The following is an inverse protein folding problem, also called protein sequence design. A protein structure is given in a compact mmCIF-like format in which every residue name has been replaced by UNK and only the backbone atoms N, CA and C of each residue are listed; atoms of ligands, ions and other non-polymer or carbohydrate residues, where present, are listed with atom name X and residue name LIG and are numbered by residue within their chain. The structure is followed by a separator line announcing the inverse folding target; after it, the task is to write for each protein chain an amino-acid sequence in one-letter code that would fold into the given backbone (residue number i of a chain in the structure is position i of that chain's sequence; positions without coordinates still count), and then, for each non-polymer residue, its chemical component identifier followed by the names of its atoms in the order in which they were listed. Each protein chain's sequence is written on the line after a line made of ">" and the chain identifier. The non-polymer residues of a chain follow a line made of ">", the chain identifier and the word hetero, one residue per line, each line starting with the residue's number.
data_IF_945341307509
#
_entry.id   IF_945341307509
#
_cell.length_a   1.000
_cell.length_b   1.000
_cell.length_c   1.000
_cell.angle_alpha   90.00
_cell.angle_beta   90.00
_cell.angle_gamma   90.00
#
_symmetry.space_group_name_H-M   'P 1'
#
loop_
_entity.id
_entity.type
_entity.pdbx_description
1 polymer ?
#
# COMPACT_ATOMS: atom_id res chain seq x y z
N UNK A 1 1.99 -23.79 6.77
CA UNK A 1 1.36 -22.80 7.60
C UNK A 1 0.83 -21.75 6.19
N UNK A 2 -0.25 -20.96 7.31
CA UNK A 2 -1.23 -19.97 6.30
C UNK A 2 -0.01 -18.76 6.79
N UNK A 3 0.11 -17.90 6.01
CA UNK A 3 1.39 -16.59 6.06
C UNK A 3 0.64 -15.60 6.20
N UNK A 4 0.56 -14.82 7.37
CA UNK A 4 0.15 -13.26 7.98
C UNK A 4 0.58 -12.28 7.30
N UNK A 5 -0.41 -11.69 6.51
CA UNK A 5 -0.28 -10.06 6.17
C UNK A 5 -0.58 -9.11 6.81
N UNK A 6 -0.02 -7.99 7.33
CA UNK A 6 -0.99 -6.57 7.73
C UNK A 6 -0.57 -6.14 6.55
N UNK A 7 -2.23 -5.49 6.23
CA UNK A 7 -2.65 -3.91 5.34
C UNK A 7 -2.61 -2.95 6.36
N UNK A 8 -1.92 -1.77 6.21
CA UNK A 8 -2.38 -0.83 6.51
C UNK A 8 -3.04 0.49 5.75
N UNK A 9 -3.85 1.08 5.68
CA UNK A 9 -4.64 2.03 4.68
C UNK A 9 -5.82 2.94 6.13
N UNK A 10 -5.52 3.82 5.81
CA UNK A 10 -7.08 4.90 6.68
C UNK A 10 -8.56 4.88 5.90
N UNK A 11 -8.36 4.57 4.26
CA UNK A 11 -9.73 4.49 3.83
C UNK A 11 -10.02 2.99 3.46
N UNK A 12 -10.98 2.93 4.12
CA UNK A 12 -12.09 1.65 4.59
C UNK A 12 -11.92 0.78 3.64
N UNK A 13 -12.32 1.35 1.99
CA UNK A 13 -12.18 0.83 0.92
C UNK A 13 -10.82 0.13 0.30
N UNK A 14 -9.53 0.32 0.49
CA UNK A 14 -8.44 -0.11 0.97
C UNK A 14 -8.02 -1.23 1.36
N UNK A 15 -8.42 -1.58 3.23
CA UNK A 15 -8.97 -2.23 3.56
C UNK A 15 -9.67 -3.77 3.37
N UNK A 16 -10.82 -3.14 2.39
CA UNK A 16 -11.75 -4.04 2.10
C UNK A 16 -11.01 -4.74 0.46
N UNK A 17 -10.50 -4.05 -0.05
CA UNK A 17 -10.08 -4.98 -1.12
C UNK A 17 -8.57 -5.83 -0.81
N UNK A 18 -8.21 -5.48 0.62
CA UNK A 18 -7.43 -6.83 1.11
C UNK A 18 -7.79 -8.11 1.95
N UNK A 19 -9.14 -7.96 1.13
CA UNK A 19 -9.78 -9.32 1.53
C UNK A 19 -9.62 -10.65 -0.02
N UNK A 20 -9.11 -9.48 -0.99
CA UNK A 20 -9.04 -10.65 -2.20
C UNK A 20 -7.44 -11.72 -1.86
N UNK A 21 -6.67 -11.18 -0.75
CA UNK A 21 -5.88 -11.54 -0.55
C UNK A 21 -6.31 -13.05 0.28
N UNK A 22 -7.27 -12.96 0.98
CA UNK A 22 -7.76 -13.69 1.91
C UNK A 22 -8.28 -15.13 1.41
N UNK A 23 -8.60 -15.05 -0.17
CA UNK A 23 -9.07 -15.90 -1.50
C UNK A 23 -7.76 -16.65 -1.87
N UNK A 24 -6.61 -16.04 -1.93
CA UNK A 24 -5.39 -16.25 -2.04
C UNK A 24 -4.84 -17.14 -1.21
N UNK A 25 -5.56 -17.72 -0.13
CA UNK A 25 -5.10 -18.59 1.26
C UNK A 25 -4.02 -17.69 2.43
N UNK A 26 -4.05 -16.61 2.23
CA UNK A 26 -3.41 -15.35 3.22
C UNK A 26 -4.53 -15.51 4.49
N UNK A 27 -3.77 -15.04 5.87
CA UNK A 27 -4.18 -14.58 6.98
C UNK A 27 -3.65 -13.31 6.68
N UNK A 28 -4.92 -12.56 6.40
CA UNK A 28 -5.09 -11.20 6.51
C UNK A 28 -5.87 -10.46 7.58
N UNK A 29 -4.47 -9.39 8.56
CA UNK A 29 -4.87 -8.08 9.59
C UNK A 29 -5.23 -6.95 8.77
N UNK A 30 -5.63 -6.05 9.14
CA UNK A 30 -6.07 -4.45 8.62
C UNK A 30 -5.97 -3.87 9.74
N UNK A 31 -5.02 -2.45 9.55
CA UNK A 31 -5.08 -1.43 10.22
C UNK A 31 -5.47 -0.42 9.69
N UNK A 32 -6.04 0.88 10.36
CA UNK A 32 -6.77 1.79 9.60
C UNK A 32 -5.86 3.11 9.76
N UNK A 33 -4.49 2.90 10.82
CA UNK A 33 -3.38 3.63 11.53
C UNK A 33 -2.69 3.31 11.90
N UNK A 34 -1.18 4.21 11.71
CA UNK A 34 -0.28 3.89 12.25
C UNK A 34 0.04 3.29 13.30
N UNK A 35 -0.75 3.67 14.48
CA UNK A 35 -0.93 3.36 15.96
C UNK A 35 -1.41 1.98 15.97
N UNK A 36 -2.27 1.45 15.18
CA UNK A 36 -3.02 0.18 15.41
C UNK A 36 -1.95 -0.91 14.85
N UNK A 37 -1.48 -0.17 13.40
CA UNK A 37 -0.27 -1.15 12.50
C UNK A 37 0.73 -1.52 13.75
N UNK A 38 1.11 -0.63 14.27
CA UNK A 38 2.60 -1.38 15.13
C UNK A 38 1.86 -1.92 16.35
N UNK A 39 0.60 -2.29 16.62
CA UNK A 39 -0.02 -2.64 17.98
C UNK A 39 -0.67 -4.67 17.32
N UNK A 40 -0.93 -4.89 15.98
CA UNK A 40 -0.97 -5.58 15.45
C UNK A 40 0.10 -6.51 15.19
N UNK A 41 1.40 -5.69 14.97
CA UNK A 41 2.31 -6.58 15.13
C UNK A 41 3.02 -6.98 16.09
N UNK A 42 2.04 -6.59 17.61
CA UNK A 42 2.13 -7.53 18.61
C UNK A 42 3.76 -5.82 19.66
N UNK A 43 3.39 -5.17 19.29
CA UNK A 43 4.33 -4.14 19.81
C UNK A 43 3.69 -2.72 20.37
N UNK A 44 3.62 -2.49 21.58
CA UNK A 44 3.26 -1.26 22.42
C UNK A 44 3.98 0.17 21.04
N UNK A 45 2.98 1.28 20.77
CA UNK A 45 3.64 2.01 19.63
C UNK A 45 4.49 3.03 20.97
N UNK A 46 3.99 2.70 21.75
CA UNK A 46 4.90 3.88 22.79
C UNK A 46 6.07 3.40 23.95
N UNK A 47 6.28 2.33 22.84
CA UNK A 47 7.62 1.73 23.72
C UNK A 47 8.71 0.73 22.64
N UNK A 48 9.81 0.70 22.84
CA UNK A 48 10.81 -0.25 22.02
C UNK A 48 10.63 -1.56 21.76
N UNK A 49 10.21 -2.44 20.57
CA UNK A 49 10.42 -3.58 20.55
C UNK A 49 11.43 -4.34 21.93
N UNK A 50 11.33 -5.76 22.54
CA UNK A 50 12.29 -6.19 23.73
C UNK A 50 13.32 -6.93 22.12
N UNK A 51 14.56 -6.65 23.05
CA UNK A 51 16.07 -6.92 22.07
C UNK A 51 15.70 -8.62 21.51
N UNK A 52 16.10 -8.67 20.17
CA UNK A 52 15.53 -10.00 19.76
C UNK A 52 13.82 -10.42 19.17
N UNK A 53 13.40 -9.41 19.43
CA UNK A 53 12.11 -9.73 18.81
C UNK A 53 11.78 -9.43 17.45
N UNK A 54 11.04 -10.63 17.09
CA UNK A 54 10.97 -11.10 15.51
C UNK A 54 9.65 -11.67 15.11
N UNK A 55 8.21 -10.61 14.24
CA UNK A 55 7.21 -10.75 13.78
C UNK A 55 6.80 -12.08 13.32
N UNK A 56 5.86 -12.20 13.04
CA UNK A 56 5.55 -13.69 12.41
C UNK A 56 5.09 -13.50 11.18
N UNK A 57 4.44 -12.36 10.78
CA UNK A 57 4.36 -11.69 9.84
C UNK A 57 5.00 -11.70 8.62
N UNK A 58 4.05 -12.87 7.32
CA UNK A 58 5.15 -12.85 5.77
C UNK A 58 4.95 -11.31 5.17
N UNK A 59 4.13 -10.72 5.59
CA UNK A 59 4.47 -9.07 4.37
C UNK A 59 3.58 -7.91 5.42
N UNK A 60 4.69 -6.86 5.06
CA UNK A 60 3.33 -5.66 5.98
C UNK A 60 3.24 -4.40 4.39
N UNK A 61 2.10 -4.41 4.28
CA UNK A 61 1.45 -3.76 2.77
C UNK A 61 0.78 -2.33 3.18
N UNK A 62 1.61 -0.80 3.50
CA UNK A 62 0.96 0.38 4.14
C UNK A 62 0.92 0.82 3.02
N UNK A 63 -0.37 2.18 3.38
CA UNK A 63 -0.37 3.26 2.81
C UNK A 63 1.16 4.18 3.07
N UNK A 64 1.29 4.90 2.28
CA UNK A 64 2.25 6.05 2.44
C UNK A 64 1.55 6.91 3.51
N UNK A 65 0.44 7.66 3.08
CA UNK A 65 -0.56 8.52 3.83
C UNK A 65 -1.36 8.28 4.59
N UNK A 66 -0.94 8.35 5.95
CA UNK A 66 -2.76 7.79 6.90
C UNK A 66 -1.56 8.48 8.26
N UNK A 67 -3.17 8.63 9.18
CA UNK A 67 -3.28 8.60 10.51
C UNK A 67 -1.75 8.00 11.21
N UNK A 68 -1.57 9.18 11.95
CA UNK A 68 -0.22 8.36 13.11
C UNK A 68 -1.14 7.50 14.33
N UNK A 69 -2.73 8.16 14.59
CA UNK A 69 -3.62 7.32 15.71
C UNK A 69 -4.68 7.90 15.33
N UNK A 70 -6.00 7.69 16.23
CA UNK A 70 -7.42 8.25 16.95
C UNK A 70 -7.99 8.30 16.54
N UNK A 71 -8.27 6.85 16.38
CA UNK A 71 -10.13 6.15 16.64
C UNK A 71 -10.45 6.70 18.45
N UNK A 72 -10.82 8.21 18.31
CA UNK A 72 -11.70 8.27 19.74
C UNK A 72 -10.49 9.08 20.81
N UNK A 73 -8.82 8.51 20.90
CA UNK A 73 -8.08 9.04 21.50
C UNK A 73 -6.88 9.96 20.84
N UNK A 74 -7.33 11.37 21.51
CA UNK A 74 -6.55 12.88 21.14
C UNK A 74 -5.38 12.48 21.09
N UNK A 75 -4.83 12.54 19.50
CA UNK A 75 -3.44 12.91 19.42
C UNK A 75 -2.62 14.05 20.37
N UNK A 76 -1.31 13.61 20.77
CA UNK A 76 -1.16 14.20 21.31
C UNK A 76 -0.46 15.93 20.93
N UNK A 77 -0.23 15.77 20.00
CA UNK A 77 -0.15 17.03 19.12
C UNK A 77 -1.61 17.18 18.85
N UNK A 78 -2.08 18.42 19.07
CA UNK A 78 -3.00 19.18 19.12
C UNK A 78 -3.08 20.31 18.79
N UNK A 79 -2.25 20.19 16.85
CA UNK A 79 -2.97 20.75 15.69
C UNK A 79 -3.96 20.47 15.05
N UNK A 80 -5.20 20.92 15.38
CA UNK A 80 -6.12 20.39 14.48
C UNK A 80 -6.46 20.30 12.99
N UNK A 81 -5.39 20.23 11.90
CA UNK A 81 -5.51 19.82 10.66
C UNK A 81 -5.26 17.89 10.81
N UNK A 82 -6.07 17.66 9.99
CA UNK A 82 -6.73 16.18 9.58
C UNK A 82 -4.90 15.44 9.82
N UNK A 83 -4.62 14.63 11.01
CA UNK A 83 -3.41 14.15 10.90
C UNK A 83 -3.18 12.78 10.16
N UNK A 84 -3.23 13.17 8.98
CA UNK A 84 -2.17 12.40 7.88
C UNK A 84 -1.08 12.74 8.03
N UNK A 85 -0.32 12.39 7.91
CA UNK A 85 1.12 12.31 7.69
C UNK A 85 1.64 11.35 7.14
N UNK A 86 2.90 11.47 6.43
CA UNK A 86 3.77 10.00 5.83
C UNK A 86 4.04 9.03 6.64
N UNK A 87 3.14 8.45 7.82
CA UNK A 87 3.49 7.51 9.07
C UNK A 87 3.90 6.32 8.22
N UNK A 88 3.53 5.36 6.84
CA UNK A 88 3.66 4.35 6.11
C UNK A 88 5.43 4.46 6.17
N UNK A 89 6.38 5.60 5.72
CA UNK A 89 7.68 5.26 5.67
C UNK A 89 8.09 4.58 7.50
N UNK A 90 7.47 5.43 8.52
CA UNK A 90 8.10 5.13 9.71
C UNK A 90 7.18 3.33 9.69
N UNK A 91 6.39 2.87 9.81
CA UNK A 91 5.85 1.64 9.88
C UNK A 91 6.63 0.40 8.96
N UNK A 92 7.42 1.12 7.64
CA UNK A 92 7.42 0.29 6.33
C UNK A 92 9.34 -0.19 7.54
N UNK A 93 10.26 0.96 7.86
CA UNK A 93 11.14 1.00 9.00
C UNK A 93 10.76 0.25 10.16
N UNK A 94 9.62 0.29 10.78
CA UNK A 94 9.79 -0.41 12.31
C UNK A 94 9.13 -2.00 11.51
N UNK A 95 8.85 -2.15 10.93
CA UNK A 95 8.36 -3.81 10.02
C UNK A 95 9.96 -4.23 9.75
N UNK A 96 10.84 -3.80 9.30
CA UNK A 96 11.58 -3.88 8.76
C UNK A 96 12.85 -4.46 9.90
N UNK A 97 12.47 -3.93 11.10
CA UNK A 97 13.63 -3.42 12.21
C UNK A 97 13.15 -5.07 13.13
N UNK A 98 11.77 -5.50 13.08
CA UNK A 98 11.12 -6.41 13.36
C UNK A 98 11.30 -7.94 13.02
N UNK A 99 12.34 -7.68 11.24
CA UNK A 99 12.19 -8.43 10.83
C UNK A 99 11.14 -9.06 9.97
N UNK A 100 10.34 -8.46 9.77
CA UNK A 100 9.31 -8.54 8.25
C UNK A 100 10.20 -8.76 7.12
N UNK A 101 10.23 -9.96 6.41
CA UNK A 101 10.65 -10.41 5.54
C UNK A 101 10.16 -10.21 4.16
N UNK A 102 9.30 -9.11 3.85
CA UNK A 102 8.05 -8.57 2.65
C UNK A 102 7.54 -6.90 3.22
N UNK A 103 8.06 -6.63 2.27
CA UNK A 103 7.55 -4.67 2.71
C UNK A 103 7.20 -4.05 1.49
N UNK A 104 5.93 -3.83 1.38
CA UNK A 104 5.16 -2.41 0.44
C UNK A 104 5.14 -1.41 0.66
N UNK A 105 5.05 0.03 0.20
CA UNK A 105 4.47 0.99 0.65
C UNK A 105 3.68 1.49 -0.90
N UNK A 106 1.95 1.39 -0.92
CA UNK A 106 1.37 1.72 -2.09
C UNK A 106 0.89 2.79 -1.70
N UNK A 107 1.25 4.50 -2.77
CA UNK A 107 0.60 5.49 -2.63
C UNK A 107 -0.58 5.63 -3.54
N UNK A 108 -1.90 6.72 -3.12
CA UNK A 108 -2.52 6.76 -4.27
C UNK A 108 -1.96 8.08 -4.57
N UNK A 109 -1.20 9.12 -4.30
CA UNK A 109 -0.69 10.38 -4.08
C UNK A 109 -0.31 10.63 -5.58
N UNK A 110 -0.90 11.21 -6.32
CA UNK A 110 -0.17 11.98 -7.18
C UNK A 110 1.00 12.98 -6.87
N UNK A 111 2.27 12.80 -7.69
CA UNK A 111 3.80 13.26 -7.00
C UNK A 111 3.87 14.64 -6.97
N UNK A 112 2.49 15.48 -7.82
CA UNK A 112 2.25 16.77 -7.93
C UNK A 112 1.68 17.36 -6.80
N UNK A 113 1.04 16.50 -5.57
CA UNK A 113 0.23 16.80 -4.59
C UNK A 113 0.80 17.42 -3.76
N UNK A 114 1.95 16.89 -3.07
CA UNK A 114 2.85 16.58 -2.00
C UNK A 114 4.37 16.58 -2.24
N UNK A 115 5.70 17.98 -1.69
CA UNK A 115 6.52 17.07 -1.81
C UNK A 115 6.76 15.88 -1.62
N UNK A 116 6.14 15.27 -0.54
CA UNK A 116 6.20 14.02 0.25
C UNK A 116 6.35 12.70 -1.25
N UNK A 117 5.28 12.94 -1.88
CA UNK A 117 4.79 12.56 -3.01
C UNK A 117 6.28 12.37 -3.89
N UNK A 118 6.28 13.38 -3.83
CA UNK A 118 7.55 14.05 -4.71
C UNK A 118 9.12 13.05 -5.12
N UNK A 119 9.26 12.91 -3.29
CA UNK A 119 10.47 12.27 -3.61
C UNK A 119 10.22 10.67 -3.32
N UNK A 120 9.45 10.36 -3.25
CA UNK A 120 8.36 9.07 -4.07
C UNK A 120 9.11 8.61 -5.45
N UNK A 121 9.39 9.13 -6.28
CA UNK A 121 9.87 9.20 -7.55
C UNK A 121 11.40 9.22 -7.52
N UNK A 122 11.89 9.26 -6.47
CA UNK A 122 13.47 9.00 -6.54
C UNK A 122 13.85 7.62 -6.23
N UNK A 123 12.43 6.54 -6.36
CA UNK A 123 12.68 5.45 -6.21
C UNK A 123 12.01 4.82 -7.24
N UNK A 124 11.57 5.49 -8.27
CA UNK A 124 11.72 5.13 -9.74
C UNK A 124 13.02 4.87 -10.20
N UNK A 125 13.43 3.48 -10.82
CA UNK A 125 14.67 3.35 -12.02
C UNK A 125 14.09 3.61 -13.40
N UNK A 126 14.63 4.40 -14.10
CA UNK A 126 14.53 5.00 -15.89
C UNK A 126 15.08 3.80 -16.28
N UNK A 127 13.82 2.86 -16.83
CA UNK A 127 14.90 1.81 -17.67
C UNK A 127 14.43 2.72 -18.96
N UNK A 128 15.59 2.24 -20.06
CA UNK A 128 15.69 3.09 -21.41
C UNK A 128 14.66 1.41 -22.18
N UNK A 129 13.96 0.94 -21.71
CA UNK A 129 12.91 -0.19 -22.10
C UNK A 129 12.03 0.66 -22.50
N UNK A 130 11.34 0.56 -23.73
CA UNK A 130 9.54 0.89 -23.94
C UNK A 130 9.21 -0.26 -23.88
N UNK A 131 7.73 0.07 -23.67
CA UNK A 131 7.09 -0.99 -23.72
C UNK A 131 6.07 -1.00 -24.87
N UNK A 132 5.46 -1.81 -25.55
CA UNK A 132 5.12 -1.66 -26.66
C UNK A 132 4.07 -0.68 -27.50
N UNK A 133 3.83 0.17 -26.41
CA UNK A 133 3.34 1.85 -26.77
C UNK A 133 4.31 2.64 -26.88
N UNK A 134 5.78 2.71 -27.02
CA UNK A 134 6.43 3.31 -27.02
C UNK A 134 7.02 4.23 -25.62
N UNK A 135 6.38 3.81 -24.40
CA UNK A 135 6.97 4.58 -23.22
C UNK A 135 7.92 4.17 -22.51
N UNK A 136 8.79 4.85 -22.34
CA UNK A 136 10.21 4.13 -20.71
C UNK A 136 8.90 3.69 -19.90
N UNK A 137 9.53 2.17 -19.68
CA UNK A 137 8.71 1.76 -18.59
C UNK A 137 9.33 1.95 -17.23
N UNK A 138 8.56 2.99 -16.25
CA UNK A 138 9.18 3.21 -14.74
C UNK A 138 9.43 1.45 -14.31
N UNK A 139 10.21 1.69 -13.68
CA UNK A 139 10.97 0.06 -12.70
C UNK A 139 10.93 0.66 -11.35
N UNK A 140 9.83 -0.28 -10.59
CA UNK A 140 10.12 0.23 -8.97
C UNK A 140 11.27 -1.32 -8.53
N UNK A 141 12.74 -0.15 -7.96
CA UNK A 141 13.70 -1.02 -7.59
C UNK A 141 13.55 -2.08 -5.74
N UNK A 142 13.88 -3.20 -6.02
CA UNK A 142 13.36 -3.90 -5.08
C UNK A 142 14.63 -3.66 -4.25
N UNK A 143 14.77 -3.11 -2.90
CA UNK A 143 15.88 -3.30 -1.95
C UNK A 143 15.65 -4.20 -0.84
N UNK A 144 16.89 -4.08 -0.41
CA UNK A 144 16.93 -4.83 0.71
C UNK A 144 17.45 -3.73 2.19
N UNK A 145 16.34 -4.03 3.32
CA UNK A 145 16.68 -3.28 4.73
C UNK A 145 16.70 -4.14 5.44
N UNK A 146 17.26 -4.22 6.31
CA UNK A 146 17.80 -5.36 7.78
C UNK A 146 17.05 -7.04 7.50
N UNK A 147 17.20 -7.00 6.20
CA UNK A 147 17.37 -8.46 5.37
C UNK A 147 15.44 -8.76 5.24
N UNK A 148 14.87 -7.20 4.84
CA UNK A 148 13.71 -7.69 4.13
C UNK A 148 13.79 -7.10 3.18
N UNK A 149 12.71 -7.16 2.20
CA UNK A 149 12.69 -7.28 0.67
C UNK A 149 11.55 -5.93 0.90
N UNK A 150 11.95 -4.63 0.22
CA UNK A 150 11.33 -3.32 0.66
C UNK A 150 11.20 -2.99 -1.30
N UNK A 151 9.83 -2.45 -1.86
CA UNK A 151 9.18 -2.25 -2.90
C UNK A 151 8.28 -0.54 -2.25
N UNK A 152 7.79 -0.06 -3.40
CA UNK A 152 7.48 1.43 -3.29
C UNK A 152 6.53 1.18 -4.08
N UNK A 153 5.32 2.01 -4.09
CA UNK A 153 4.49 1.64 -5.56
C UNK A 153 3.76 3.22 -5.37
N UNK A 154 3.15 3.40 -6.63
CA UNK A 154 2.22 4.30 -6.49
C UNK A 154 1.07 3.58 -7.69
N UNK A 155 -0.37 4.45 -7.73
CA UNK A 155 -1.49 4.10 -8.50
C UNK A 155 -1.06 3.72 -9.50
N UNK A 156 -0.08 4.36 -10.03
CA UNK A 156 0.33 4.05 -12.00
C UNK A 156 1.00 2.84 -12.14
N UNK A 157 1.81 2.14 -10.74
CA UNK A 157 2.70 1.07 -10.81
C UNK A 157 1.71 0.00 -11.25
N UNK A 158 0.15 0.33 -10.86
CA UNK A 158 -0.40 -1.11 -9.80
C UNK A 158 -2.21 -0.84 -10.33
N UNK A 159 -2.35 -1.51 -11.35
CA UNK A 159 -4.04 -1.28 -12.20
C UNK A 159 -5.01 -1.54 -10.91
N UNK A 160 -5.53 -0.43 -10.52
CA UNK A 160 -6.74 -0.22 -9.04
C UNK A 160 -7.68 -0.95 -9.31
N UNK A 161 -8.06 -1.09 -8.45
CA UNK A 161 -9.62 -1.99 -8.42
C UNK A 161 -10.68 -1.30 -7.85
N UNK A 162 -12.05 -1.47 -8.67
CA UNK A 162 -13.49 -0.97 -8.58
C UNK A 162 -14.34 -1.47 -7.94
N UNK A 163 -14.66 -1.01 -6.94
CA UNK A 163 -15.89 -1.12 -6.30
C UNK A 163 -17.31 -1.52 -7.41
N UNK A 164 -17.63 -2.97 -7.43
CA UNK A 164 -18.84 -3.43 -7.87
C UNK A 164 -19.99 -2.50 -6.85
N UNK A 165 -21.64 -3.03 -7.60
CA UNK A 165 -22.43 -2.79 -7.02
C UNK A 165 -23.25 -3.84 -6.25
N UNK A 166 -22.68 -4.96 -6.92
CA UNK A 166 -22.44 -6.68 -5.73
C UNK A 166 -21.46 -6.66 -4.60
N UNK A 167 -20.48 -5.45 -4.80
CA UNK A 167 -20.22 -5.50 -3.22
C UNK A 167 -18.38 -6.32 -3.57
N UNK A 168 -18.30 -7.13 -4.54
CA UNK A 168 -17.01 -7.24 -5.30
C UNK A 168 -15.92 -6.12 -5.96
N UNK A 169 -14.73 -6.56 -6.33
CA UNK A 169 -14.06 -5.55 -6.61
C UNK A 169 -13.55 -6.30 -8.35
N UNK A 170 -13.39 -5.44 -8.90
CA UNK A 170 -12.76 -5.85 -10.32
C UNK A 170 -11.92 -4.28 -11.03
N UNK A 171 -11.40 -4.99 -12.07
CA UNK A 171 -9.99 -4.18 -12.58
C UNK A 171 -10.34 -4.12 -14.20
N UNK A 172 -11.50 -4.52 -14.79
CA UNK A 172 -11.86 -4.27 -16.30
C UNK A 172 -12.61 -2.86 -16.25
N UNK A 173 -12.31 -1.69 -15.38
CA UNK A 173 -13.56 -0.67 -15.54
C UNK A 173 -12.80 -0.63 -16.85
N UNK A 174 -11.39 0.20 -17.00
CA UNK A 174 -10.95 0.73 -18.38
C UNK A 174 -11.62 0.29 -19.73
N UNK A 175 -11.89 -1.04 -19.60
CA UNK A 175 -12.43 -2.10 -20.97
C UNK A 175 -13.58 -1.72 -20.76
N UNK A 176 -14.41 -1.53 -20.33
CA UNK A 176 -16.10 -0.82 -20.52
C UNK A 176 -16.54 0.43 -20.85
N UNK A 177 -17.76 0.13 -21.85
CA UNK A 177 -18.24 1.32 -21.99
C UNK A 177 -18.92 2.26 -20.95
N UNK A 178 -19.21 3.44 -21.00
CA UNK A 178 -19.02 4.86 -19.89
C UNK A 178 -20.89 3.85 -19.42
N UNK A 179 -21.47 3.92 -20.00
CA UNK A 179 -22.86 3.22 -20.29
C UNK A 179 -22.97 1.88 -19.37
N UNK A 180 -22.01 0.95 -19.50
CA UNK A 180 -21.48 -0.18 -18.60
C UNK A 180 -20.94 0.05 -17.81
N UNK A 181 -20.08 0.72 -16.96
CA UNK A 181 -19.46 1.49 -16.33
C UNK A 181 -20.29 2.04 -15.02
N UNK A 182 -21.28 2.89 -15.56
CA UNK A 182 -22.60 3.60 -14.52
C UNK A 182 -23.40 2.03 -14.18
N UNK A 183 -23.64 1.59 -14.55
CA UNK A 183 -24.41 0.48 -14.60
C UNK A 183 -23.95 -0.75 -13.24
N UNK A 184 -22.26 -0.83 -13.76
CA UNK A 184 -21.68 -1.99 -13.01
C UNK A 184 -21.13 -1.81 -11.63
N UNK A 185 -20.30 -0.39 -11.55
CA UNK A 185 -19.54 -0.16 -10.12
C UNK A 185 -20.39 1.03 -9.44
N UNK A 186 -20.09 0.86 -8.36
CA UNK A 186 -20.40 2.13 -7.16
C UNK A 186 -19.27 3.25 -7.40
N UNK A 187 -20.13 4.21 -7.64
CA UNK A 187 -19.77 5.61 -7.99
C UNK A 187 -19.47 6.53 -6.72
N UNK A 188 -18.78 7.58 -6.85
CA UNK A 188 -19.00 8.73 -5.47
C UNK A 188 -19.71 9.45 -4.84
N UNK A 189 -20.62 9.39 -5.64
CA UNK A 189 -21.99 9.58 -5.71
C UNK A 189 -23.01 9.08 -4.77
N UNK A 190 -23.01 8.15 -5.49
CA UNK A 190 -23.36 6.82 -4.59
C UNK A 190 -23.01 6.64 -3.29
N UNK A 191 -22.15 7.28 -2.70
CA UNK A 191 -21.00 6.95 -1.32
C UNK A 191 -21.19 8.33 -0.79
N UNK A 192 -21.76 9.46 -0.93
CA UNK A 192 -21.91 10.68 -0.62
C UNK A 192 -20.68 11.28 -0.14
N UNK A 193 -19.22 10.60 -1.18
CA UNK A 193 -18.42 11.89 -0.90
C UNK A 193 -17.91 12.28 -2.09
N UNK A 194 -18.14 13.79 -2.33
CA UNK A 194 -17.54 14.92 -3.56
C UNK A 194 -18.67 14.87 -4.75
N UNK A 195 -18.51 16.09 -5.16
CA UNK A 195 -19.35 16.92 -6.37
C UNK A 195 -20.02 15.86 -7.36
N UNK A 196 -20.30 16.73 -8.41
CA UNK A 196 -21.43 16.81 -9.16
C UNK A 196 -20.60 15.26 -10.33
N UNK A 197 -19.76 14.65 -9.99
CA UNK A 197 -18.96 14.05 -11.04
C UNK A 197 -19.34 12.49 -10.20
N UNK A 198 -19.30 11.31 -11.99
CA UNK A 198 -19.71 10.06 -11.74
C UNK A 198 -18.31 9.42 -11.34
N UNK A 199 -17.17 9.46 -10.90
CA UNK A 199 -16.21 8.79 -10.93
C UNK A 199 -16.56 7.30 -10.12
N UNK A 200 -16.28 5.95 -10.47
CA UNK A 200 -15.97 5.40 -10.01
C UNK A 200 -15.07 5.02 -8.26
N UNK A 201 -15.93 4.14 -7.36
CA UNK A 201 -14.83 4.27 -6.36
C UNK A 201 -13.49 3.09 -6.35
N UNK A 202 -12.87 3.78 -6.36
CA UNK A 202 -11.31 2.98 -6.55
C UNK A 202 -10.94 2.55 -5.48
N UNK A 203 -9.87 1.56 -5.37
CA UNK A 203 -9.16 1.01 -4.12
C UNK A 203 -7.67 -0.18 -4.80
N UNK A 204 -6.70 0.27 -3.87
CA UNK A 204 -5.60 -0.50 -3.78
C UNK A 204 -5.67 -1.90 -4.36
N UNK A 205 -4.91 -2.08 -5.16
CA UNK A 205 -4.79 -3.84 -5.65
C UNK A 205 -3.53 -4.30 -4.80
N UNK A 206 -3.90 -4.45 -3.45
CA UNK A 206 -2.77 -5.41 -2.73
C UNK A 206 -2.38 -6.45 -3.03
N UNK A 207 -3.02 -7.14 -4.03
CA UNK A 207 -2.99 -8.83 -4.29
C UNK A 207 -1.95 -8.27 -5.74
N UNK A 208 -1.64 -7.36 -6.14
CA UNK A 208 -1.03 -7.18 -7.71
C UNK A 208 0.16 -6.74 -6.78
N UNK A 209 0.30 -5.54 -5.42
CA UNK A 209 1.29 -5.29 -4.80
C UNK A 209 2.42 -6.15 -3.96
N UNK A 210 0.97 -7.61 -3.56
CA UNK A 210 2.20 -8.64 -3.40
C UNK A 210 3.01 -9.15 -4.60
N UNK A 211 2.40 -10.06 -5.24
CA UNK A 211 2.64 -10.48 -6.53
C UNK A 211 3.77 -9.94 -7.32
N UNK A 212 3.43 -8.76 -7.15
CA UNK A 212 5.18 -7.75 -7.91
C UNK A 212 6.19 -8.15 -6.68
N UNK A 213 5.72 -7.99 -5.26
CA UNK A 213 7.02 -7.63 -4.45
C UNK A 213 7.74 -9.45 -4.36
N UNK A 214 6.67 -10.07 -4.34
CA UNK A 214 7.40 -11.73 -4.66
C UNK A 214 7.61 -12.06 -6.18
N UNK A 215 8.21 -11.23 -6.89
CA UNK A 215 8.59 -11.91 -8.28
C UNK A 215 10.24 -11.91 -7.62
N UNK A 216 10.53 -13.19 -7.68
CA UNK A 216 11.89 -13.25 -7.81
C UNK A 216 12.74 -12.66 -8.93
N UNK A 217 12.03 -12.64 -10.30
CA UNK A 217 12.38 -11.85 -11.18
C UNK A 217 12.49 -10.39 -11.00
N UNK A 218 12.30 -9.67 -10.14
CA UNK A 218 12.87 -8.17 -9.99
C UNK A 218 14.30 -8.21 -9.05
N UNK A 219 14.65 -9.20 -8.27
CA UNK A 219 16.19 -9.81 -7.26
C UNK A 219 17.16 -9.40 -8.39
N UNK A 220 17.05 -9.14 -9.84
CA UNK A 220 18.26 -9.49 -10.32
C UNK A 220 18.80 -7.87 -10.83
N UNK A 221 18.12 -6.91 -10.17
CA UNK A 221 18.65 -5.61 -10.21
C UNK A 221 18.97 -5.63 -8.61
N UNK A 222 19.09 -6.17 -7.52
CA UNK A 222 19.57 -6.38 -6.37
C UNK A 222 20.32 -6.07 -6.41
N UNK A 223 21.47 -4.76 -6.02
CA UNK A 223 23.28 -4.82 -6.18
C UNK A 223 23.30 -6.03 -4.71
N UNK A 224 23.43 -7.29 -4.68
CA UNK A 224 24.40 -7.69 -4.07
C UNK A 224 26.08 -7.23 -3.08
N UNK A 225 25.31 -6.87 -1.70
CA UNK A 225 26.47 -6.24 -0.86
C UNK A 225 28.03 -6.27 -1.10
N UNK A 226 28.25 -5.36 -0.96
CA UNK A 226 29.90 -5.39 -1.74
C UNK A 226 30.42 -6.47 -0.59
N UNK A 227 31.04 -7.54 -0.87
CA UNK A 227 31.59 -8.12 0.38
C UNK A 227 33.15 -7.03 0.83
N UNK A 228 32.58 -6.91 2.33
CA UNK A 228 33.70 -6.29 2.88
C UNK A 228 35.02 -7.07 3.28
#
# INVERSE_FOLDING_TARGET
>A
MNKKILVVDDMEINRQSASLLSDKGYQVNTASDFSEGVEILGVNPFTSPEEGFKSDYFAVLTDLMMPIGGHGKRSPCNSGLDNITTAGYPLALFASRIEVPNIAILTSMNHHDSPDAAVFDMFHSYSEAKDEEGYTRRSRPLFNLNGSRFMMFDDDDIKSLCLRKDGSFGSDYYDLSEEKRDNKYVTEIERGNYGSYRNPVHAKNWVSVLEILLDDSNLKHVRQPVAE
#
